data_IF_845747139051
#
_entry.id   IF_845747139051
#
_cell.length_a   1.000
_cell.length_b   1.000
_cell.length_c   1.000
_cell.angle_alpha   90.00
_cell.angle_beta   90.00
_cell.angle_gamma   90.00
#
_symmetry.space_group_name_H-M   'P 1'
#
loop_
_entity.id
_entity.type
_entity.pdbx_description
1 polymer ?
#
# COMPACT_ATOMS: atom_id res chain seq x y z
N UNK A 1 -4.99 8.97 -16.44
CA UNK A 1 -5.64 9.92 -15.28
C UNK A 1 -6.77 10.69 -15.48
N UNK A 2 -7.85 10.71 -15.23
CA UNK A 2 -9.86 11.40 -14.83
C UNK A 2 -9.16 13.13 -15.12
N UNK A 3 -9.62 13.63 -15.67
CA UNK A 3 -9.74 15.27 -15.97
C UNK A 3 -9.91 15.71 -14.74
N UNK A 4 -11.03 15.18 -13.98
CA UNK A 4 -11.32 15.53 -12.23
C UNK A 4 -10.33 14.91 -11.25
N UNK A 5 -9.31 14.35 -11.20
CA UNK A 5 -7.76 13.56 -10.60
C UNK A 5 -6.89 14.23 -11.12
N UNK A 6 -6.65 15.13 -12.01
CA UNK A 6 -5.95 16.62 -12.35
C UNK A 6 -6.13 17.89 -11.79
N UNK A 7 -7.65 18.32 -12.01
CA UNK A 7 -8.12 19.24 -11.31
C UNK A 7 -8.45 19.80 -9.69
N UNK A 8 -8.36 18.19 -8.99
CA UNK A 8 -8.94 18.08 -7.76
C UNK A 8 -7.60 17.78 -7.37
N UNK A 9 -6.29 17.38 -7.77
CA UNK A 9 -5.01 16.87 -7.24
C UNK A 9 -5.21 15.48 -6.04
N UNK A 10 -6.08 14.75 -6.20
CA UNK A 10 -6.62 13.71 -5.65
C UNK A 10 -6.61 12.34 -6.37
N UNK A 11 -6.24 11.22 -6.13
CA UNK A 11 -6.69 9.80 -6.52
C UNK A 11 -8.08 9.14 -6.47
N UNK A 12 -8.95 8.87 -7.86
CA UNK A 12 -9.82 8.79 -7.64
C UNK A 12 -10.50 7.02 -8.08
N UNK A 13 -9.76 7.02 -8.84
CA UNK A 13 -9.98 5.33 -9.20
C UNK A 13 -8.24 4.85 -8.83
N UNK A 14 -8.18 3.40 -8.52
CA UNK A 14 -7.37 2.88 -7.93
C UNK A 14 -6.32 2.81 -9.13
N UNK A 15 -4.71 2.87 -9.09
CA UNK A 15 -4.10 3.14 -10.33
C UNK A 15 -2.90 1.22 -9.75
N UNK A 16 -3.26 0.47 -10.78
CA UNK A 16 -2.09 -0.56 -10.57
C UNK A 16 -0.88 -0.70 -11.40
N UNK A 17 0.15 -0.77 -10.27
CA UNK A 17 1.85 -0.53 -11.46
C UNK A 17 2.62 -2.22 -10.95
N UNK A 18 3.16 -2.36 -12.01
CA UNK A 18 4.12 -3.77 -11.43
C UNK A 18 5.70 -3.16 -11.60
N UNK A 19 6.46 -3.47 -10.58
CA UNK A 19 7.71 -3.67 -10.41
C UNK A 19 8.74 -4.97 -10.33
N UNK A 20 9.56 -5.14 -10.83
CA UNK A 20 10.51 -6.60 -10.55
C UNK A 20 11.68 -5.69 -10.09
N UNK A 21 11.90 -6.69 -8.67
CA UNK A 21 13.05 -6.45 -7.49
C UNK A 21 12.90 -7.95 -7.11
N UNK A 22 14.93 -8.04 -6.84
CA UNK A 22 15.74 -9.06 -6.63
C UNK A 22 14.94 -10.51 -6.88
N UNK A 23 14.26 -10.43 -8.48
CA UNK A 23 13.57 -11.72 -8.69
C UNK A 23 11.90 -11.85 -8.45
N UNK A 24 11.84 -11.02 -7.54
CA UNK A 24 10.10 -10.82 -7.23
C UNK A 24 9.54 -9.96 -7.49
N UNK A 25 7.98 -10.13 -8.62
CA UNK A 25 7.37 -9.36 -8.72
C UNK A 25 6.17 -8.26 -8.24
N UNK A 26 6.73 -7.36 -7.68
CA UNK A 26 5.72 -6.57 -6.63
C UNK A 26 4.42 -5.76 -7.55
N UNK A 27 3.21 -6.28 -7.11
CA UNK A 27 2.14 -5.60 -8.06
C UNK A 27 1.92 -4.33 -7.00
N UNK A 28 2.08 -2.48 -7.36
CA UNK A 28 1.78 -1.44 -6.59
C UNK A 28 0.00 -1.37 -7.13
N UNK A 29 -0.52 -0.98 -6.10
CA UNK A 29 -2.41 -0.71 -6.03
C UNK A 29 -2.27 0.87 -5.11
N UNK A 30 -2.04 1.80 -6.00
CA UNK A 30 -2.47 3.18 -5.78
C UNK A 30 -4.24 3.35 -5.22
N UNK A 31 -4.33 3.57 -3.88
CA UNK A 31 -5.61 3.45 -3.44
C UNK A 31 -6.18 5.06 -2.63
N UNK A 32 -7.43 5.45 -3.58
CA UNK A 32 -7.96 6.47 -2.98
C UNK A 32 -7.66 6.79 -1.83
N UNK A 33 -7.26 7.63 -1.26
CA UNK A 33 -7.48 8.36 0.66
C UNK A 33 -8.35 8.98 1.39
N UNK A 34 -9.53 9.18 -0.04
CA UNK A 34 -10.64 9.82 0.74
C UNK A 34 -11.84 8.81 1.18
N UNK A 35 -12.41 9.24 2.30
CA UNK A 35 -13.36 7.88 2.95
C UNK A 35 -14.64 8.06 1.53
N UNK A 36 -14.95 8.97 0.92
CA UNK A 36 -16.29 8.97 -0.29
C UNK A 36 -16.20 7.75 -0.91
N UNK A 37 -14.72 6.76 -0.94
CA UNK A 37 -14.38 5.77 -1.85
C UNK A 37 -14.38 5.05 -0.86
N UNK A 38 -14.96 4.73 -0.23
CA UNK A 38 -14.82 3.24 0.97
C UNK A 38 -14.87 2.04 0.36
N UNK A 39 -16.08 1.90 -0.55
CA UNK A 39 -16.50 0.56 -1.43
C UNK A 39 -14.79 0.13 -2.56
N UNK A 40 -14.36 1.16 -2.72
CA UNK A 40 -13.18 0.89 -3.97
C UNK A 40 -11.98 0.69 -2.78
N UNK A 41 -11.87 1.32 -1.78
CA UNK A 41 -10.56 0.88 -0.64
C UNK A 41 -10.93 -0.25 -0.05
N UNK A 42 -11.93 -0.88 0.09
CA UNK A 42 -12.64 -2.38 0.36
C UNK A 42 -12.18 -3.39 -0.73
N UNK A 43 -12.55 -3.22 -1.87
CA UNK A 43 -12.17 -4.25 -2.92
C UNK A 43 -10.70 -4.23 -3.38
N UNK A 44 -10.05 -3.23 -3.24
CA UNK A 44 -8.46 -3.08 -2.80
C UNK A 44 -7.76 -3.71 -2.27
N UNK A 45 -8.47 -3.70 -0.60
CA UNK A 45 -7.99 -4.33 0.53
C UNK A 45 -7.90 -5.84 0.71
N UNK A 46 -9.05 -6.46 -0.14
CA UNK A 46 -9.29 -7.99 -0.69
C UNK A 46 -7.88 -8.04 -1.60
N UNK A 47 -7.76 -7.35 -2.57
CA UNK A 47 -6.50 -8.30 -3.41
C UNK A 47 -5.04 -8.37 -2.87
N UNK A 48 -5.03 -7.24 -2.12
CA UNK A 48 -3.38 -7.19 -1.64
C UNK A 48 -3.28 -8.01 -0.78
N UNK A 49 -1.79 -8.24 -0.41
CA UNK A 49 -1.53 -9.12 0.53
C UNK A 49 -0.58 -8.23 2.27
N UNK A 50 -0.80 -7.01 2.04
CA UNK A 50 -0.34 -6.26 2.78
C UNK A 50 -0.25 -4.69 2.29
N UNK A 51 -0.02 -3.16 3.04
CA UNK A 51 -0.23 -2.56 3.05
C UNK A 51 0.90 -1.37 3.08
N UNK A 52 1.18 -0.23 2.46
CA UNK A 52 2.13 0.40 2.58
C UNK A 52 1.40 1.69 3.49
N UNK A 53 1.88 2.23 4.85
CA UNK A 53 0.88 3.19 5.40
C UNK A 53 1.62 4.34 5.50
N UNK A 54 1.71 5.61 4.22
CA UNK A 54 2.11 6.84 4.08
C UNK A 54 1.69 7.73 4.72
N UNK A 55 2.92 8.16 5.92
CA UNK A 55 2.59 9.50 6.85
C UNK A 55 3.40 10.49 6.38
N UNK A 56 2.85 11.76 6.51
CA UNK A 56 3.93 12.43 6.14
C UNK A 56 4.30 13.19 7.74
N UNK A 57 5.47 13.67 7.11
CA UNK A 57 6.76 13.85 8.70
C UNK A 57 6.06 14.71 9.54
N UNK A 58 5.55 15.85 8.91
CA UNK A 58 5.31 17.38 9.44
C UNK A 58 3.87 17.24 9.43
N UNK A 59 2.89 16.39 8.96
CA UNK A 59 1.43 16.61 9.12
C UNK A 59 0.91 15.01 10.26
N UNK A 60 1.69 14.46 10.50
CA UNK A 60 1.70 13.23 11.06
C UNK A 60 0.48 12.13 10.09
N UNK A 61 -0.21 11.47 11.29
CA UNK A 61 -1.68 10.55 11.13
C UNK A 61 -2.84 11.53 10.70
N UNK A 62 -3.23 11.28 9.11
CA UNK A 62 -4.23 12.24 9.17
C UNK A 62 -5.68 11.55 9.00
N UNK A 63 -6.84 11.52 9.16
CA UNK A 63 -7.83 11.31 9.25
C UNK A 63 -8.44 10.10 7.75
N UNK A 64 -7.38 10.34 6.70
CA UNK A 64 -7.61 9.40 5.82
C UNK A 64 -6.83 8.28 5.86
N UNK A 65 -5.42 8.49 6.70
CA UNK A 65 -4.55 7.02 7.21
C UNK A 65 -5.32 6.48 8.12
N UNK A 66 -6.29 7.38 8.98
CA UNK A 66 -6.89 6.42 9.87
C UNK A 66 -7.80 5.51 9.45
N UNK A 67 -8.45 5.55 8.20
CA UNK A 67 -9.80 5.45 8.19
C UNK A 67 -9.36 3.77 7.35
N UNK A 68 -8.02 3.90 6.14
CA UNK A 68 -7.67 2.88 5.26
C UNK A 68 -7.00 2.04 6.46
N UNK A 69 -6.50 2.66 7.91
CA UNK A 69 -5.58 1.71 8.32
C UNK A 69 -6.70 0.43 9.19
N UNK A 70 -7.70 1.27 9.59
CA UNK A 70 -8.85 0.58 9.85
C UNK A 70 -9.39 -0.39 9.53
N UNK A 71 -9.55 -0.13 8.24
CA UNK A 71 -9.93 -1.43 7.23
C UNK A 71 -9.03 -2.23 7.24
N UNK A 72 -7.58 -2.15 6.63
CA UNK A 72 -6.69 -2.88 6.48
C UNK A 72 -5.88 -3.76 7.78
N UNK A 73 -6.01 -3.30 8.94
CA UNK A 73 -5.82 -4.43 10.09
C UNK A 73 -7.25 -5.16 10.22
N UNK A 74 -8.67 -4.63 9.89
CA UNK A 74 -9.79 -5.20 10.30
C UNK A 74 -9.76 -6.52 9.14
N UNK A 75 -9.06 -6.62 8.08
CA UNK A 75 -8.75 -7.77 7.09
C UNK A 75 -7.57 -8.57 7.39
N UNK A 76 -6.56 -8.24 8.45
CA UNK A 76 -5.49 -8.71 9.02
C UNK A 76 -4.78 -8.54 8.26
N UNK A 77 -4.61 -7.58 7.51
CA UNK A 77 -3.46 -7.21 6.66
C UNK A 77 -2.29 -6.70 7.55
N UNK A 78 -1.03 -7.12 7.31
CA UNK A 78 0.00 -6.06 7.65
C UNK A 78 -0.13 -4.71 7.28
N UNK A 79 1.04 -4.17 7.90
CA UNK A 79 1.46 -2.51 7.46
C UNK A 79 2.63 -2.18 7.43
N UNK A 80 3.71 -1.52 6.45
CA UNK A 80 5.12 -1.44 6.64
C UNK A 80 4.76 0.15 6.40
N UNK A 81 4.86 0.63 7.91
CA UNK A 81 4.76 2.61 7.89
C UNK A 81 5.86 2.71 7.01
N UNK A 82 5.76 4.17 6.07
CA UNK A 82 6.45 5.21 5.61
C UNK A 82 6.70 6.28 6.10
N UNK A 83 7.33 6.75 7.01
CA UNK A 83 7.47 8.45 6.79
C UNK A 83 7.86 8.99 6.13
N UNK A 84 6.86 9.61 4.66
CA UNK A 84 7.63 10.10 3.91
C UNK A 84 7.70 12.01 4.04
N UNK A 85 8.28 12.61 2.93
CA UNK A 85 8.71 13.86 2.96
C UNK A 85 9.56 14.73 4.42
N UNK A 86 10.21 12.94 4.73
CA UNK A 86 11.46 13.68 5.76
C UNK A 86 12.58 14.82 5.33
N UNK A 87 12.47 15.08 4.23
CA UNK A 87 13.42 16.55 3.38
C UNK A 87 12.66 17.78 3.59
N UNK A 88 11.84 17.53 4.45
CA UNK A 88 10.90 19.18 4.13
C UNK A 88 10.88 19.75 5.45
N UNK A 89 11.31 19.15 6.16
CA UNK A 89 11.25 20.39 7.74
C UNK A 89 12.11 19.53 8.64
N UNK A 90 12.20 20.07 10.35
CA UNK A 90 12.38 19.28 11.04
C UNK A 90 10.91 19.00 11.71
N UNK A 91 11.03 17.60 12.33
CA UNK A 91 9.73 16.88 13.01
C UNK A 91 10.07 16.10 13.81
N UNK A 92 10.15 16.20 15.22
CA UNK A 92 10.03 15.06 16.20
C UNK A 92 9.78 13.62 16.07
N UNK A 93 10.63 12.90 15.79
CA UNK A 93 10.62 11.83 14.87
C UNK A 93 10.12 10.51 16.43
N UNK A 94 10.09 10.85 17.72
CA UNK A 94 9.99 10.38 18.75
C UNK A 94 8.09 10.49 18.96
N UNK A 95 8.03 11.26 19.23
CA UNK A 95 6.21 11.99 18.95
C UNK A 95 5.65 11.42 17.61
N UNK A 96 5.86 11.35 16.79
CA UNK A 96 5.46 10.69 15.37
C UNK A 96 5.44 9.20 15.61
N UNK A 97 6.68 8.69 15.57
CA UNK A 97 6.36 7.23 16.03
C UNK A 97 5.20 6.85 17.66
N UNK A 98 5.02 7.84 18.18
CA UNK A 98 4.26 7.24 19.26
C UNK A 98 2.64 7.70 18.47
N UNK A 99 2.67 8.27 18.43
CA UNK A 99 1.15 8.84 17.20
C UNK A 99 1.04 8.13 16.41
N UNK A 100 1.95 7.05 15.68
CA UNK A 100 1.75 5.94 15.05
C UNK A 100 0.90 5.06 15.80
N UNK A 101 2.30 4.52 16.79
CA UNK A 101 1.85 3.49 17.41
C UNK A 101 0.45 3.57 18.74
N UNK A 102 -0.06 4.70 19.11
CA UNK A 102 -1.42 5.47 19.76
C UNK A 102 -2.28 4.66 18.81
N UNK A 103 -1.98 5.01 17.42
CA UNK A 103 -3.14 4.77 16.18
C UNK A 103 -3.17 3.36 15.71
N UNK A 104 -2.53 2.19 16.21
CA UNK A 104 -2.18 1.16 16.01
C UNK A 104 -3.25 0.37 17.37
N UNK A 105 -2.93 1.08 18.08
CA UNK A 105 -3.48 0.37 19.71
C UNK A 105 -5.01 0.58 19.57
N UNK A 106 -5.55 2.24 18.98
CA UNK A 106 -6.83 2.56 19.41
C UNK A 106 -7.77 1.43 17.88
N UNK A 107 -7.36 1.34 16.78
CA UNK A 107 -7.49 0.73 16.09
C UNK A 107 -7.79 -1.03 16.13
N UNK A 108 -7.25 -1.55 17.28
CA UNK A 108 -7.42 -2.83 17.59
C UNK A 108 -6.11 -3.71 16.55
N UNK A 109 -5.04 -3.23 16.23
CA UNK A 109 -4.02 -4.02 16.25
C UNK A 109 -3.53 -5.34 16.83
N UNK A 110 -3.54 -6.13 16.05
CA UNK A 110 -2.55 -7.63 17.04
C UNK A 110 -1.58 -7.58 17.50
N UNK A 111 -1.09 -8.47 18.10
CA UNK A 111 0.04 -8.68 18.05
C UNK A 111 1.06 -8.40 17.17
N UNK A 112 0.62 -9.01 15.78
CA UNK A 112 1.77 -9.27 14.83
C UNK A 112 1.33 -8.33 13.62
N UNK A 113 0.53 -7.47 14.03
CA UNK A 113 0.21 -6.08 13.24
C UNK A 113 0.81 -4.93 13.94
N UNK A 114 0.98 -4.72 15.36
CA UNK A 114 1.48 -4.13 15.99
C UNK A 114 3.45 -4.13 16.22
N UNK A 115 3.73 -5.82 15.62
CA UNK A 115 4.96 -5.48 14.85
C UNK A 115 5.48 -4.76 13.57
N UNK A 116 5.31 -3.55 13.38
CA UNK A 116 5.20 -2.73 11.79
C UNK A 116 6.96 -2.40 12.28
N UNK A 117 7.11 -2.37 10.56
CA UNK A 117 8.77 -1.84 10.33
C UNK A 117 8.72 -0.38 9.63
N UNK A 118 9.27 0.76 10.47
CA UNK A 118 9.05 1.87 9.89
C UNK A 118 10.76 2.14 8.82
N UNK A 119 9.68 3.02 7.90
CA UNK A 119 11.01 3.44 6.69
C UNK A 119 10.77 4.70 6.28
N UNK A 120 11.86 5.81 6.57
CA UNK A 120 12.24 6.84 6.19
C UNK A 120 12.16 7.00 4.70
N UNK A 121 11.41 8.06 3.92
CA UNK A 121 11.54 8.32 2.64
C UNK A 121 11.23 10.19 2.31
N UNK A 122 12.14 10.24 1.16
CA UNK A 122 11.80 11.33 0.80
C UNK A 122 11.30 10.50 -0.75
N UNK A 123 9.87 10.16 -1.17
CA UNK A 123 9.91 10.45 -2.42
C UNK A 123 10.00 11.35 -3.95
N UNK A 124 9.82 12.64 -3.43
CA UNK A 124 10.15 13.76 -4.03
C UNK A 124 11.10 13.04 -4.62
N UNK A 125 12.08 13.02 -4.05
CA UNK A 125 13.89 13.17 -4.28
C UNK A 125 14.69 11.36 -4.49
N UNK A 126 13.39 10.85 -4.40
CA UNK A 126 13.39 9.08 -4.61
C UNK A 126 14.62 8.19 -4.28
N UNK A 127 14.48 8.69 -2.70
CA UNK A 127 15.19 7.72 -1.69
C UNK A 127 14.44 7.22 -0.54
N UNK A 128 14.99 6.36 -0.18
CA UNK A 128 14.76 5.78 1.40
C UNK A 128 15.56 5.42 2.26
N UNK A 129 15.39 5.10 4.03
CA UNK A 129 16.26 4.21 4.64
C UNK A 129 15.61 3.89 6.19
N UNK A 130 16.12 2.97 6.12
CA UNK A 130 15.70 2.66 7.55
C UNK A 130 15.87 3.40 8.88
N UNK A 131 16.69 4.37 8.84
CA UNK A 131 17.17 5.59 9.81
C UNK A 131 16.98 6.76 9.45
N UNK A 132 16.94 7.95 10.46
CA UNK A 132 17.02 8.75 9.90
C UNK A 132 18.47 9.58 9.82
N UNK A 133 19.10 8.98 10.74
CA UNK A 133 20.47 9.34 10.62
C UNK A 133 21.84 9.04 9.27
N UNK A 134 21.10 8.14 8.39
CA UNK A 134 21.42 7.93 7.00
C UNK A 134 20.91 8.82 6.06
N UNK A 135 21.19 9.50 5.13
CA UNK A 135 20.54 10.17 3.91
C UNK A 135 20.40 8.98 2.95
N UNK A 136 19.48 8.23 2.37
CA UNK A 136 19.46 7.38 1.78
C UNK A 136 19.71 7.51 0.17
N UNK A 137 19.98 6.60 -0.68
CA UNK A 137 20.56 7.01 -1.90
C UNK A 137 19.57 6.96 -3.32
N UNK A 138 19.00 5.74 -2.79
CA UNK A 138 17.24 5.49 -3.93
C UNK A 138 16.13 4.76 -2.78
N UNK A 139 15.46 3.38 -3.60
CA UNK A 139 14.15 3.33 -2.76
C UNK A 139 14.90 1.82 -2.61
N UNK A 140 16.02 1.35 -2.55
CA UNK A 140 16.14 0.02 -2.56
C UNK A 140 15.36 -0.67 -0.63
N UNK A 141 15.96 0.52 -0.12
CA UNK A 141 15.60 -0.01 1.36
C UNK A 141 13.96 -0.36 1.56
N UNK A 142 12.92 0.28 1.07
CA UNK A 142 11.74 0.44 0.75
C UNK A 142 11.49 -0.77 -0.15
N UNK A 143 12.04 -1.30 -0.60
CA UNK A 143 11.79 -2.33 -1.85
C UNK A 143 12.20 -3.30 -0.82
N UNK A 144 13.49 -3.50 -0.29
CA UNK A 144 13.68 -4.85 0.96
C UNK A 144 12.85 -4.56 1.80
N UNK A 145 12.24 -4.10 2.33
CA UNK A 145 11.36 -3.66 3.46
C UNK A 145 10.13 -4.14 2.79
N UNK A 146 9.28 -3.95 2.12
CA UNK A 146 8.41 -4.82 1.38
C UNK A 146 8.43 -6.00 1.19
N UNK A 147 9.45 -7.02 0.86
CA UNK A 147 9.91 -8.09 0.35
C UNK A 147 10.29 -9.01 1.79
N UNK A 148 10.53 -8.54 2.79
CA UNK A 148 10.56 -8.78 4.10
C UNK A 148 9.66 -8.87 5.19
N UNK A 149 8.73 -8.41 4.97
CA UNK A 149 7.72 -7.43 6.17
C UNK A 149 6.34 -7.81 5.15
N UNK A 150 6.10 -7.57 3.84
CA UNK A 150 4.59 -8.42 3.03
C UNK A 150 4.57 -9.61 2.74
N UNK A 151 3.79 -10.64 3.57
CA UNK A 151 4.00 -11.96 3.09
C UNK A 151 3.88 -11.96 1.41
N UNK A 152 4.04 -13.06 1.13
CA UNK A 152 3.68 -13.74 -0.20
C UNK A 152 2.37 -14.41 -0.77
N UNK A 153 1.54 -13.54 -2.00
CA UNK A 153 0.44 -14.46 -1.52
C UNK A 153 0.34 -15.84 -1.30
N UNK A 154 -1.03 -16.28 -0.70
CA UNK A 154 -0.92 -17.84 -0.40
C UNK A 154 -2.34 -18.57 -1.20
N UNK A 155 -2.05 -19.66 -1.89
CA UNK A 155 -3.10 -19.90 -2.62
C UNK A 155 -2.89 -21.30 -3.11
N UNK A 156 -3.83 -22.43 -3.81
CA UNK A 156 -3.70 -23.28 -4.02
C UNK A 156 -3.39 -23.68 -5.27
N UNK A 157 -2.72 -23.76 -6.14
CA UNK A 157 -2.40 -23.62 -7.00
C UNK A 157 -2.99 -25.05 -7.95
N UNK A 158 -3.08 -26.71 -7.46
CA UNK A 158 -3.62 -27.62 -7.75
C UNK A 158 -5.04 -27.55 -7.72
N UNK A 159 -5.43 -26.64 -7.01
CA UNK A 159 -7.58 -26.55 -7.16
C UNK A 159 -7.65 -26.09 -8.31
N UNK A 160 -8.86 -25.98 -8.56
CA UNK A 160 -10.19 -25.50 -9.37
C UNK A 160 -9.79 -24.33 -9.89
N UNK A 161 -9.88 -23.31 -10.97
CA UNK A 161 -9.76 -21.97 -10.54
C UNK A 161 -10.63 -21.12 -10.16
N UNK A 162 -10.27 -20.27 -9.24
CA UNK A 162 -10.91 -19.08 -8.37
C UNK A 162 -10.47 -18.00 -8.58
N UNK A 163 -10.55 -16.77 -9.69
CA UNK A 163 -10.99 -15.38 -9.93
C UNK A 163 -11.49 -14.55 -9.40
N UNK A 164 -11.17 -13.40 -8.22
CA UNK A 164 -11.92 -12.59 -7.48
C UNK A 164 -12.11 -11.58 -8.66
N UNK A 165 -12.79 -10.92 -9.49
CA UNK A 165 -12.80 -9.59 -10.38
C UNK A 165 -12.87 -8.77 -9.19
N UNK A 166 -12.07 -7.83 -9.39
CA UNK A 166 -12.46 -6.37 -8.19
C UNK A 166 -12.21 -5.01 -8.96
N UNK A 167 -11.38 -5.13 -10.31
CA UNK A 167 -11.99 -4.37 -11.02
C UNK A 167 -12.45 -4.97 -12.92
N UNK A 168 -13.09 -3.37 -13.36
CA UNK A 168 -13.04 -3.71 -14.59
C UNK A 168 -12.75 -2.07 -15.69
N UNK A 169 -12.00 -2.75 -16.33
CA UNK A 169 -11.27 -1.37 -17.45
C UNK A 169 -11.70 -1.94 -18.91
N UNK A 170 -11.41 -0.92 -19.58
CA UNK A 170 -12.21 -0.60 -21.37
C UNK A 170 -10.85 -0.91 -22.22
N UNK A 171 -10.81 -1.64 -23.18
CA UNK A 171 -9.38 -0.53 -23.97
C UNK A 171 -10.32 -1.06 -25.05
N UNK A 172 -10.34 -0.37 -26.28
CA UNK A 172 -10.92 -0.03 -27.36
C UNK A 172 -10.51 -1.57 -28.64
N UNK A 173 -9.70 -1.92 -28.19
CA UNK A 173 -8.86 -3.35 -29.05
C UNK A 173 -9.47 -4.71 -28.32
N UNK A 174 -9.32 -4.87 -26.96
CA UNK A 174 -9.38 -6.22 -26.47
C UNK A 174 -11.05 -6.25 -25.35
N UNK A 175 -11.27 -4.76 -25.65
CA UNK A 175 -13.07 -4.60 -24.97
C UNK A 175 -12.73 -4.42 -23.47
N UNK A 176 -13.58 -5.23 -23.03
CA UNK A 176 -13.71 -5.49 -20.99
C UNK A 176 -12.48 -6.28 -20.74
N UNK A 177 -11.79 -5.82 -19.72
CA UNK A 177 -10.77 -6.10 -18.57
C UNK A 177 -10.93 -5.99 -17.66
N UNK A 178 -10.94 -7.74 -17.44
CA UNK A 178 -10.86 -7.70 -15.80
C UNK A 178 -10.01 -7.42 -15.20
N UNK A 179 -9.87 -6.98 -13.96
CA UNK A 179 -8.84 -7.39 -13.08
C UNK A 179 -9.07 -8.06 -11.66
N UNK A 180 -8.44 -8.49 -11.17
CA UNK A 180 -8.69 -9.33 -10.00
C UNK A 180 -7.20 -10.11 -10.06
N UNK A 181 -7.37 -10.68 -8.09
CA UNK A 181 -6.66 -12.05 -7.95
C UNK A 181 -7.43 -13.31 -8.27
N UNK A 182 -6.16 -13.87 -8.49
CA UNK A 182 -6.73 -15.62 -8.42
C UNK A 182 -5.99 -16.17 -7.08
N UNK A 183 -7.14 -16.69 -6.50
CA UNK A 183 -7.11 -17.53 -5.30
C UNK A 183 -6.86 -18.71 -4.94
N UNK A 184 -7.05 -19.71 -6.59
CA UNK A 184 -7.00 -21.07 -6.22
C UNK A 184 -6.81 -21.29 -8.35
N UNK A 185 -6.00 -22.16 -8.36
CA UNK A 185 -5.80 -22.70 -9.74
C UNK A 185 -4.60 -21.86 -10.67
N UNK A 186 -5.04 -21.70 -11.56
CA UNK A 186 -4.02 -20.73 -12.49
C UNK A 186 -4.45 -20.77 -14.18
N UNK A 187 -4.61 -19.43 -14.50
CA UNK A 187 -4.74 -19.40 -15.67
C UNK A 187 -3.65 -19.03 -16.63
N UNK A 188 -3.48 -19.32 -17.73
CA UNK A 188 -3.13 -19.74 -19.16
C UNK A 188 -2.97 -18.40 -19.94
N UNK A 189 -2.09 -17.91 -20.60
CA UNK A 189 -2.28 -17.05 -21.99
C UNK A 189 -2.79 -17.92 -23.02
N UNK A 190 -4.09 -17.62 -23.64
CA UNK A 190 -4.49 -18.45 -24.82
C UNK A 190 -4.01 -17.63 -26.00
#
# INVERSE_FOLDING_TARGET
>A
SNDIERERGITILAKITAIHYNGTKINIIDTPGHADFGGEVERILSMVDGVLLLVDAIEGCMPQTRYVLKKALGLGKKALVVINKVDKGEFDEHELREQIMELFMELGANDDQFDFKVIYASAKQGWASTTLAEHGTNMAPLLDAILSEIPAPEGDLEGGLQLLICNIDYDEYVGRIGIGKVNRGHIDVG
#
